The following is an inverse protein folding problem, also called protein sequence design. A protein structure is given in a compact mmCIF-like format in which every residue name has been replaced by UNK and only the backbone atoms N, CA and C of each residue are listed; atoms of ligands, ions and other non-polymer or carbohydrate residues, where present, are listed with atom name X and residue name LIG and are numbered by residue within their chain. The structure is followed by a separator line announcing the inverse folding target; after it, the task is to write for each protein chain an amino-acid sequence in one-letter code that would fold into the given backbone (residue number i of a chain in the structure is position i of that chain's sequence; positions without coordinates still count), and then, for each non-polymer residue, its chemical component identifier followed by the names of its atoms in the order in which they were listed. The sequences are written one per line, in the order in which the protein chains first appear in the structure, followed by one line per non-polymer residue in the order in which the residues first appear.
data_IF_608315689162
#
_entry.id   IF_608315689162
#
_cell.length_a   1.000
_cell.length_b   1.000
_cell.length_c   1.000
_cell.angle_alpha   90.00
_cell.angle_beta   90.00
_cell.angle_gamma   90.00
#
_symmetry.space_group_name_H-M   'P 1'
#
loop_
_entity.id
_entity.type
_entity.pdbx_description
1 polymer ?
#
# COMPACT_ATOMS: atom_id res chain seq x y z
N UNK A 1 -16.31 17.85 0.94
CA UNK A 1 -15.23 17.87 0.52
C UNK A 1 -14.97 18.78 -0.53
N UNK A 2 -14.05 19.67 0.21
CA UNK A 2 -13.42 20.70 -0.68
C UNK A 2 -12.76 20.21 -1.46
N UNK A 3 -12.30 21.36 -2.51
CA UNK A 3 -11.44 21.01 -3.90
C UNK A 3 -9.72 20.72 -3.54
N UNK A 4 -9.71 21.67 -2.53
CA UNK A 4 -7.91 21.33 -2.15
C UNK A 4 -7.62 19.92 -1.70
N UNK A 5 -8.95 19.36 -1.46
CA UNK A 5 -8.91 17.76 -0.85
C UNK A 5 -8.44 16.96 -1.50
N UNK A 6 -8.56 17.09 -2.83
CA UNK A 6 -8.79 16.26 -4.30
C UNK A 6 -7.47 16.30 -4.63
N UNK A 7 -6.82 17.33 -4.86
CA UNK A 7 -5.14 18.18 -4.75
C UNK A 7 -4.13 17.80 -4.24
N UNK A 8 -4.52 17.20 -2.34
CA UNK A 8 -3.94 16.73 -1.78
C UNK A 8 -3.58 15.31 -1.30
N UNK A 9 -5.00 14.44 -2.27
CA UNK A 9 -4.71 13.06 -2.41
C UNK A 9 -4.11 12.52 -3.11
N UNK A 10 -4.17 13.71 -4.59
CA UNK A 10 -3.29 13.32 -5.99
C UNK A 10 -1.90 13.86 -5.59
N UNK A 11 -1.77 14.21 -4.74
CA UNK A 11 -0.42 15.05 -4.49
C UNK A 11 0.50 14.21 -3.73
N UNK A 12 -0.08 13.82 -2.93
CA UNK A 12 0.56 12.74 -1.34
C UNK A 12 0.64 11.12 -2.37
N UNK A 13 -0.48 11.13 -2.54
CA UNK A 13 -0.87 9.47 -3.55
C UNK A 13 0.43 9.66 -4.94
N UNK A 14 0.63 10.34 -5.58
CA UNK A 14 2.30 10.29 -6.17
C UNK A 14 3.16 10.56 -5.94
N UNK A 15 3.34 11.37 -4.70
CA UNK A 15 4.78 11.11 -3.98
C UNK A 15 4.74 9.65 -2.68
N UNK A 16 3.69 9.22 -2.81
CA UNK A 16 3.91 7.93 -1.78
C UNK A 16 4.10 6.92 -2.83
N UNK A 17 3.48 6.74 -4.12
CA UNK A 17 3.56 6.65 -4.96
C UNK A 17 5.15 6.24 -5.86
N UNK A 18 5.60 7.36 -5.74
CA UNK A 18 7.13 7.20 -6.15
C UNK A 18 7.98 6.49 -4.92
N UNK A 19 7.54 6.88 -3.48
CA UNK A 19 8.16 6.26 -2.40
C UNK A 19 8.03 4.10 -2.77
N UNK A 20 7.11 4.44 -2.89
CA UNK A 20 6.73 3.23 -2.78
C UNK A 20 7.29 2.01 -3.70
N UNK A 21 7.71 2.79 -4.64
CA UNK A 21 8.01 1.99 -6.22
C UNK A 21 9.51 1.78 -5.97
N UNK A 22 10.19 2.78 -5.01
CA UNK A 22 11.61 3.31 -4.54
C UNK A 22 12.09 2.25 -3.91
N UNK A 23 11.63 2.06 -2.50
CA UNK A 23 11.60 2.26 -1.13
C UNK A 23 11.10 1.44 -0.13
N UNK A 24 9.56 1.09 -0.84
CA UNK A 24 8.79 0.22 -0.16
C UNK A 24 7.64 0.82 0.88
N UNK A 25 7.99 2.41 1.32
CA UNK A 25 7.35 2.57 2.43
C UNK A 25 6.08 3.58 2.09
N UNK A 26 5.61 3.98 1.10
CA UNK A 26 4.55 5.03 0.68
C UNK A 26 3.77 4.83 1.54
N UNK A 27 2.89 4.04 2.16
CA UNK A 27 2.04 3.62 3.00
C UNK A 27 2.37 4.67 4.31
N UNK A 28 2.95 5.03 4.65
CA UNK A 28 3.96 5.84 5.91
C UNK A 28 3.22 7.51 5.19
N UNK A 29 2.60 7.73 4.33
CA UNK A 29 2.26 9.05 4.00
C UNK A 29 0.63 9.03 4.04
N UNK A 30 0.19 7.55 2.81
CA UNK A 30 -1.21 7.54 2.59
C UNK A 30 -1.98 6.85 4.00
N UNK A 31 -1.16 6.44 4.81
CA UNK A 31 -2.50 6.20 6.05
C UNK A 31 -2.57 7.14 6.79
N UNK A 32 -1.63 7.66 7.17
CA UNK A 32 -1.79 9.02 8.32
C UNK A 32 -2.32 10.05 7.50
N UNK A 33 -2.44 10.59 5.95
CA UNK A 33 -3.55 10.65 5.39
C UNK A 33 -4.97 10.29 5.20
N UNK A 34 -4.96 9.19 4.85
CA UNK A 34 -6.30 8.77 5.58
C UNK A 34 -7.16 8.84 6.50
N UNK A 35 -6.53 8.46 7.34
CA UNK A 35 -6.99 8.71 9.01
C UNK A 35 -7.19 10.11 9.67
N UNK A 36 -6.26 10.98 9.09
CA UNK A 36 -6.69 12.39 9.29
C UNK A 36 -7.95 12.56 8.69
N UNK A 37 -8.67 12.21 7.33
CA UNK A 37 -9.46 12.80 7.15
C UNK A 37 -10.47 11.50 7.31
N UNK A 38 -10.42 11.05 8.52
CA UNK A 38 -11.55 10.31 9.60
C UNK A 38 -11.73 8.52 8.97
N UNK A 39 -10.76 8.09 8.35
CA UNK A 39 -11.18 6.73 8.08
C UNK A 39 -10.43 5.99 9.01
N UNK A 40 -10.98 5.39 9.87
CA UNK A 40 -10.91 3.94 11.11
C UNK A 40 -9.43 3.46 9.98
N UNK A 41 -8.37 3.15 11.33
CA UNK A 41 -7.07 2.57 10.75
C UNK A 41 -6.60 1.12 10.04
N UNK A 42 -8.20 0.51 9.92
CA UNK A 42 -8.23 -0.90 9.52
C UNK A 42 -8.95 -0.39 8.42
N UNK A 43 -9.99 0.28 8.09
CA UNK A 43 -10.58 0.63 6.62
C UNK A 43 -9.58 1.67 5.65
N UNK A 44 -9.09 2.48 6.48
CA UNK A 44 -7.49 3.22 5.23
C UNK A 44 -6.59 2.41 5.45
N UNK A 45 -6.06 0.86 5.93
CA UNK A 45 -5.05 0.00 5.43
C UNK A 45 -5.91 -0.66 4.08
N UNK A 46 -7.24 -0.78 4.59
CA UNK A 46 -8.06 -1.92 3.36
C UNK A 46 -8.03 -0.91 1.90
N UNK A 47 -8.13 0.66 1.90
CA UNK A 47 -8.67 1.34 0.58
C UNK A 47 -6.99 1.59 0.43
N UNK A 48 -6.19 1.85 1.18
CA UNK A 48 -4.49 1.74 0.34
C UNK A 48 -4.09 0.68 0.25
N UNK A 49 -4.38 -0.63 0.19
CA UNK A 49 -4.48 -1.51 -0.88
C UNK A 49 -4.85 -1.89 -2.18
N UNK A 50 -5.77 -0.86 -2.38
CA UNK A 50 -6.07 -0.94 -3.64
C UNK A 50 -5.38 0.03 -4.67
N UNK A 51 -4.61 1.07 -4.09
CA UNK A 51 -4.09 2.10 -4.83
C UNK A 51 -2.61 1.32 -5.11
N UNK A 52 -2.20 0.19 -4.23
CA UNK A 52 -0.68 -0.50 -4.34
C UNK A 52 -1.07 -1.40 -5.40
N UNK A 53 -2.35 -2.08 -5.43
CA UNK A 53 -1.88 -3.14 -6.90
C UNK A 53 -2.47 -2.41 -7.71
N UNK A 54 -3.00 -1.43 -8.08
CA UNK A 54 -3.24 -0.68 -9.19
C UNK A 54 -1.40 -0.03 -9.61
N UNK A 55 -0.76 0.09 -8.51
CA UNK A 55 0.18 0.94 -8.89
C UNK A 55 1.68 -0.31 -9.17
N UNK A 56 1.39 -1.96 -8.72
CA UNK A 56 2.17 -3.13 -8.94
C UNK A 56 1.91 -3.33 -10.14
N UNK A 57 0.66 -2.90 -10.31
CA UNK A 57 0.24 -3.59 -12.03
C UNK A 57 1.53 -2.90 -13.05
N UNK A 58 1.29 -1.60 -12.47
CA UNK A 58 1.82 -0.92 -13.52
C UNK A 58 3.30 -0.50 -13.57
N UNK A 59 3.98 -0.77 -11.93
CA UNK A 59 5.38 -0.75 -11.84
C UNK A 59 5.76 -2.70 -12.52
N UNK A 60 5.58 -3.55 -12.33
CA UNK A 60 5.95 -5.23 -13.41
C UNK A 60 5.94 -4.63 -14.44
N UNK A 61 4.79 -3.92 -15.32
CA UNK A 61 4.78 -3.59 -16.74
C UNK A 61 5.86 -3.02 -16.80
N UNK A 62 6.50 -1.64 -16.49
CA UNK A 62 7.33 -0.87 -16.79
C UNK A 62 8.63 -1.52 -16.54
N UNK A 63 9.20 -2.13 -15.31
CA UNK A 63 9.98 -2.79 -15.43
C UNK A 63 10.38 -3.95 -16.11
N UNK A 64 9.11 -5.08 -16.29
CA UNK A 64 9.29 -5.75 -17.63
C UNK A 64 9.88 -5.06 -18.72
N UNK A 65 9.20 -3.91 -19.07
CA UNK A 65 10.09 -3.20 -20.23
C UNK A 65 10.88 -2.74 -20.14
N UNK A 66 11.82 -2.55 -19.15
CA UNK A 66 13.30 -2.44 -19.02
C UNK A 66 13.91 -3.78 -18.82
N UNK A 67 13.38 -4.96 -18.91
CA UNK A 67 13.92 -5.91 -19.16
C UNK A 67 14.86 -6.48 -17.56
N UNK A 68 14.46 -5.22 -17.01
CA UNK A 68 15.38 -5.63 -14.95
C UNK A 68 14.66 -6.83 -14.75
N UNK A 69 13.29 -7.53 -14.76
CA UNK A 69 12.71 -7.82 -13.78
C UNK A 69 13.35 -9.50 -14.16
N UNK A 70 13.86 -10.17 -12.70
CA UNK A 70 14.01 -11.93 -13.05
C UNK A 70 12.20 -12.46 -12.44
N UNK A 71 11.82 -13.14 -13.44
CA UNK A 71 10.41 -13.62 -13.41
C UNK A 71 10.53 -14.74 -12.55
N UNK A 72 12.04 -15.61 -12.63
CA UNK A 72 12.22 -16.88 -11.59
C UNK A 72 12.09 -17.00 -10.18
N UNK A 73 12.91 -15.38 -10.34
CA UNK A 73 13.28 -15.43 -8.74
C UNK A 73 11.91 -14.43 -8.21
N UNK A 74 11.29 -13.63 -8.78
CA UNK A 74 10.04 -13.50 -8.60
C UNK A 74 8.73 -14.05 -7.98
N UNK A 75 8.44 -15.14 -8.92
CA UNK A 75 7.67 -16.17 -8.67
C UNK A 75 8.14 -17.42 -7.46
N UNK A 76 9.23 -17.61 -7.03
CA UNK A 76 9.74 -18.26 -5.67
C UNK A 76 9.57 -17.09 -4.78
N UNK A 77 9.24 -16.20 -4.63
CA UNK A 77 9.53 -15.39 -3.69
C UNK A 77 7.71 -14.41 -3.23
N UNK A 78 7.16 -14.85 -4.41
CA UNK A 78 5.79 -14.34 -4.36
C UNK A 78 4.44 -15.36 -3.92
N UNK A 79 5.58 -16.86 -4.13
CA UNK A 79 4.93 -17.98 -3.39
C UNK A 79 4.55 -17.54 -1.70
N UNK A 80 5.92 -17.53 -0.89
CA UNK A 80 5.74 -17.64 0.26
C UNK A 80 5.21 -15.90 1.06
N UNK A 81 5.56 -14.95 0.30
CA UNK A 81 4.81 -13.61 0.22
C UNK A 81 2.99 -13.55 0.33
N UNK A 82 2.49 -14.60 -1.29
CA UNK A 82 1.47 -14.25 -1.02
C UNK A 82 0.84 -15.10 0.75
N UNK A 83 1.06 -16.05 0.87
CA UNK A 83 0.80 -17.12 1.97
C UNK A 83 0.64 -16.19 3.22
N UNK A 84 1.85 -15.72 3.51
CA UNK A 84 2.30 -14.46 4.58
C UNK A 84 0.78 -13.44 4.49
N UNK A 85 0.94 -12.57 3.48
CA UNK A 85 -0.19 -11.89 3.08
C UNK A 85 -2.03 -12.06 3.34
N UNK A 86 -2.13 -13.38 3.16
CA UNK A 86 -3.22 -14.03 3.27
C UNK A 86 -3.59 -14.70 4.68
N UNK A 87 -2.63 -14.74 5.57
CA UNK A 87 -2.54 -14.59 6.91
C UNK A 87 -2.37 -13.56 7.59
N UNK A 88 -1.49 -12.89 7.24
CA UNK A 88 -1.72 -11.35 7.80
C UNK A 88 -2.91 -10.43 7.35
N UNK A 89 -3.42 -10.95 6.07
CA UNK A 89 -5.12 -9.85 6.16
C UNK A 89 -6.11 -10.38 7.27
N UNK A 90 -5.73 -12.52 7.40
CA UNK A 90 -6.99 -12.82 8.53
C UNK A 90 -6.77 -12.21 10.14
N UNK A 91 -5.40 -12.08 10.05
CA UNK A 91 -5.53 -11.37 11.49
C UNK A 91 -5.81 -9.72 11.56
N UNK A 92 -5.65 -9.14 10.44
CA UNK A 92 -5.27 -7.45 10.44
C UNK A 92 -7.36 -7.37 10.45
N UNK A 93 -7.83 -7.90 10.13
CA UNK A 93 -9.63 -7.68 10.10
C UNK A 93 -9.76 -8.61 11.87
N UNK A 94 -9.36 -8.93 12.24
CA UNK A 94 -9.37 -9.41 13.97
C UNK A 94 -9.09 -8.70 14.78
N UNK A 95 -7.89 -7.66 15.03
CA UNK A 95 -7.56 -6.98 15.34
C UNK A 95 -8.24 -5.59 15.30
N UNK A 96 -8.31 -5.56 16.76
CA UNK A 96 -8.74 -3.87 17.73
C UNK A 96 -8.15 -2.52 16.34
N UNK A 97 -8.58 -1.62 16.40
CA UNK A 97 -8.36 -0.21 15.66
C UNK A 97 -6.92 0.22 17.07
N UNK A 98 -6.63 0.15 18.15
CA UNK A 98 -5.51 0.80 18.53
C UNK A 98 -4.16 -0.50 18.45
N UNK A 99 -4.60 -1.85 18.38
CA UNK A 99 -3.60 -2.66 18.03
C UNK A 99 -2.99 -2.29 16.80
N UNK A 100 -4.06 -1.93 15.28
CA UNK A 100 -3.91 -2.07 14.27
C UNK A 100 -2.85 -0.67 13.98
N UNK A 101 -3.05 0.89 14.49
CA UNK A 101 -2.25 1.99 14.73
C UNK A 101 -1.13 1.35 14.84
N UNK A 102 -0.65 0.54 15.56
CA UNK A 102 0.66 0.56 16.53
C UNK A 102 1.58 -0.24 15.18
N UNK A 103 0.51 -1.17 14.67
CA UNK A 103 1.15 -2.72 13.74
C UNK A 103 1.64 -1.13 12.36
N UNK A 104 0.62 -0.66 12.16
CA UNK A 104 1.03 0.15 10.78
C UNK A 104 1.52 1.50 10.88
N UNK A 105 2.22 1.73 12.18
CA UNK A 105 3.31 2.74 12.81
C UNK A 105 2.47 4.18 12.68
N UNK A 106 1.24 3.59 13.31
CA UNK A 106 0.12 5.50 12.93
C UNK A 106 -0.23 6.05 13.84
#
# INVERSE_FOLDING_TARGET
MEWYEYLLFVGVGFVAGIINTLAGGGSLLTLPLLMFFGLEANVANATNRIAIILQNIVGVASFKKKNVLNFKLGFHLAIPALIGSVIGAFIAVEIDEDMMKKTIGA
#
